data_IF_535739232844
#
_entry.id   IF_535739232844
#
_cell.length_a   1.000
_cell.length_b   1.000
_cell.length_c   1.000
_cell.angle_alpha   90.00
_cell.angle_beta   90.00
_cell.angle_gamma   90.00
#
_symmetry.space_group_name_H-M   'P 1'
#
loop_
_entity.id
_entity.type
_entity.pdbx_description
1 polymer ?
#
# COMPACT_ATOMS: atom_id res chain seq x y z
N UNK A 1 0.57 2.95 15.39
CA UNK A 1 -0.64 2.17 15.17
C UNK A 1 -1.19 2.77 13.53
N UNK A 2 -2.72 3.01 13.93
CA UNK A 2 -3.20 3.04 12.56
C UNK A 2 -3.46 4.69 11.89
N UNK A 3 -2.64 5.30 13.08
CA UNK A 3 -2.72 6.84 12.60
C UNK A 3 -1.65 6.98 11.93
N UNK A 4 -0.16 6.72 12.62
CA UNK A 4 1.12 6.10 12.24
C UNK A 4 0.94 6.32 10.64
N UNK A 5 -0.16 5.01 10.09
CA UNK A 5 0.19 4.16 8.87
C UNK A 5 -0.45 5.47 7.92
N UNK A 6 -1.82 6.16 8.29
CA UNK A 6 -2.55 7.08 7.21
C UNK A 6 -1.31 8.36 7.08
N UNK A 7 -0.82 8.54 8.50
CA UNK A 7 0.50 9.72 8.25
C UNK A 7 1.28 9.51 7.23
N UNK A 8 1.89 8.34 7.30
CA UNK A 8 3.24 8.12 6.61
C UNK A 8 2.33 7.67 4.37
N UNK A 9 1.75 7.35 4.59
CA UNK A 9 0.53 6.45 3.37
C UNK A 9 -0.09 8.33 2.44
N UNK A 10 -0.41 8.94 3.49
CA UNK A 10 -0.77 10.61 2.60
C UNK A 10 0.18 11.02 2.52
N UNK A 11 1.76 11.10 3.28
CA UNK A 11 2.99 12.08 3.07
C UNK A 11 3.70 11.35 2.20
N UNK A 12 3.59 9.72 1.82
CA UNK A 12 4.15 9.59 0.47
C UNK A 12 3.39 9.36 -1.33
N UNK A 13 2.11 9.12 -0.95
CA UNK A 13 1.14 9.85 -1.81
C UNK A 13 1.23 11.23 -2.38
N UNK A 14 0.94 12.12 -1.47
CA UNK A 14 1.01 13.72 -1.42
C UNK A 14 2.85 14.59 -2.16
N UNK A 15 3.85 13.49 -1.83
CA UNK A 15 4.90 13.48 -2.05
C UNK A 15 5.38 13.22 -3.60
N UNK A 16 5.18 12.39 -3.87
CA UNK A 16 5.47 11.41 -5.12
C UNK A 16 4.24 10.97 -5.83
N UNK A 17 3.07 11.02 -6.25
CA UNK A 17 2.62 10.77 -7.24
C UNK A 17 1.83 12.14 -7.42
N UNK A 18 1.83 12.27 -9.37
CA UNK A 18 1.81 13.70 -9.90
C UNK A 18 0.23 13.82 -9.61
N UNK A 19 -0.55 13.20 -9.56
CA UNK A 19 -2.13 12.83 -9.43
C UNK A 19 -2.51 13.35 -7.66
N UNK A 20 -1.64 13.00 -7.05
CA UNK A 20 -1.66 13.29 -5.34
C UNK A 20 -2.04 14.46 -4.78
N UNK A 21 -2.22 14.98 -3.56
CA UNK A 21 -3.05 15.97 -2.82
C UNK A 21 -4.31 16.35 -3.66
N UNK A 22 -5.17 15.43 -3.90
CA UNK A 22 -6.47 15.14 -4.34
C UNK A 22 -7.52 13.92 -3.44
N UNK A 23 -8.82 14.92 -3.50
CA UNK A 23 -9.48 13.76 -2.47
C UNK A 23 -9.51 12.42 -3.08
N UNK A 24 -9.35 11.95 -4.52
CA UNK A 24 -8.87 10.58 -4.41
C UNK A 24 -7.64 9.77 -3.78
N UNK A 25 -6.95 10.72 -3.71
CA UNK A 25 -6.26 9.80 -3.17
C UNK A 25 -6.04 10.17 -1.25
N UNK A 26 -6.41 11.18 -0.90
CA UNK A 26 -7.08 11.02 0.74
C UNK A 26 -8.10 9.98 0.77
N UNK A 27 -9.25 8.98 0.10
CA UNK A 27 -10.21 8.45 -0.10
C UNK A 27 -9.56 7.23 -0.24
N UNK A 28 -8.78 6.93 -0.84
CA UNK A 28 -7.74 6.00 -1.33
C UNK A 28 -6.89 5.37 -0.22
N UNK A 29 -6.67 6.51 0.44
CA UNK A 29 -5.89 5.97 1.72
C UNK A 29 -6.70 5.61 2.63
N UNK A 30 -7.61 6.12 2.95
CA UNK A 30 -8.85 5.95 4.00
C UNK A 30 -9.73 4.44 3.41
N UNK A 31 -9.86 4.19 2.44
CA UNK A 31 -10.37 3.07 2.13
C UNK A 31 -9.22 1.72 2.20
N UNK A 32 -7.94 2.05 1.94
CA UNK A 32 -6.70 0.82 2.27
C UNK A 32 -6.90 0.32 3.83
N UNK A 33 -7.14 1.92 4.75
CA UNK A 33 -6.34 1.09 5.94
C UNK A 33 -7.22 1.54 6.83
N UNK A 34 -8.62 2.38 6.79
CA UNK A 34 -9.98 2.58 7.67
C UNK A 34 -10.83 1.51 7.26
N UNK A 35 -11.00 0.97 5.34
CA UNK A 35 -12.12 0.35 5.02
C UNK A 35 -13.11 1.23 4.21
N UNK A 36 -13.06 2.48 4.32
CA UNK A 36 -13.83 3.50 4.15
C UNK A 36 -14.41 3.21 3.04
N UNK A 37 -16.00 2.67 2.58
CA UNK A 37 -16.61 2.49 1.21
C UNK A 37 -16.62 0.81 0.93
N UNK A 38 -15.64 -0.10 2.23
CA UNK A 38 -15.20 -1.52 1.72
C UNK A 38 -16.44 -1.78 3.06
N UNK A 39 -16.39 -3.30 3.16
CA UNK A 39 -17.39 -3.81 3.95
C UNK A 39 -15.92 -4.52 5.15
N UNK A 40 -16.91 -5.65 5.55
CA UNK A 40 -15.87 -6.25 6.97
C UNK A 40 -15.27 -7.43 6.00
N UNK A 41 -14.56 -8.21 6.57
CA UNK A 41 -13.65 -9.53 6.31
C UNK A 41 -13.68 -9.65 7.37
N UNK A 42 -12.48 -11.43 7.33
CA UNK A 42 -12.61 -12.18 8.23
C UNK A 42 -11.47 -11.27 9.38
N UNK A 43 -11.60 -11.63 10.32
CA UNK A 43 -10.36 -11.19 11.08
C UNK A 43 -9.31 -11.45 11.41
N UNK A 44 -8.09 -10.52 11.50
CA UNK A 44 -6.80 -11.02 11.20
C UNK A 44 -6.24 -10.01 12.51
N UNK A 45 -5.08 -10.53 13.33
CA UNK A 45 -3.82 -9.96 14.17
C UNK A 45 -3.70 -8.92 13.19
N UNK A 46 -3.54 -7.74 14.43
CA UNK A 46 -3.38 -6.32 13.43
C UNK A 46 -3.99 -5.85 12.65
N UNK A 47 -4.86 -6.07 11.45
CA UNK A 47 -5.63 -5.74 10.75
C UNK A 47 -6.87 -5.78 10.92
N UNK A 48 -7.82 -6.53 12.21
CA UNK A 48 -9.04 -6.02 12.51
C UNK A 48 -9.92 -7.03 11.14
N UNK A 49 -10.58 -6.10 10.80
CA UNK A 49 -11.46 -6.95 9.90
C UNK A 49 -11.07 -5.59 9.01
N UNK A 50 -10.07 -5.39 8.46
CA UNK A 50 -9.69 -4.26 7.07
C UNK A 50 -9.57 -5.38 6.08
N UNK A 51 -9.77 -5.28 4.82
CA UNK A 51 -9.64 -6.17 4.04
C UNK A 51 -8.06 -6.66 3.91
N UNK A 52 -7.72 -7.82 4.11
CA UNK A 52 -5.86 -8.43 3.67
C UNK A 52 -6.00 -8.75 2.17
N UNK A 53 -4.36 -7.73 1.89
CA UNK A 53 -3.79 -8.22 0.57
C UNK A 53 -2.61 -8.90 1.11
N UNK A 54 -2.26 -9.87 0.34
CA UNK A 54 -0.64 -10.63 0.54
C UNK A 54 -0.34 -11.10 -1.03
N UNK A 55 1.25 -11.08 -1.03
CA UNK A 55 2.12 -11.49 -1.61
C UNK A 55 1.69 -12.84 -2.46
N UNK A 56 1.43 -13.78 -2.04
CA UNK A 56 0.91 -14.86 -2.05
C UNK A 56 -0.35 -14.99 -3.46
N UNK A 57 -1.17 -13.70 -2.57
CA UNK A 57 -2.42 -13.51 -3.78
C UNK A 57 -2.08 -12.71 -4.63
N UNK A 58 -1.33 -11.83 -4.46
CA UNK A 58 -0.36 -11.35 -5.94
C UNK A 58 0.04 -12.17 -7.00
N UNK A 59 0.92 -12.81 -6.82
CA UNK A 59 1.44 -14.13 -7.57
C UNK A 59 0.43 -14.75 -8.41
N UNK A 60 -0.81 -14.32 -7.53
CA UNK A 60 -1.94 -15.66 -8.55
C UNK A 60 -2.60 -14.93 -9.50
N UNK A 61 -2.38 -13.32 -9.30
CA UNK A 61 -3.43 -12.44 -9.85
C UNK A 61 -2.21 -12.27 -11.65
N UNK A 62 -0.93 -11.99 -11.33
CA UNK A 62 0.01 -10.90 -12.22
C UNK A 62 1.17 -11.56 -12.36
N UNK A 63 1.87 -11.42 -13.03
CA UNK A 63 3.60 -11.59 -12.94
C UNK A 63 4.00 -10.71 -12.20
N UNK A 64 4.61 -10.74 -10.58
CA UNK A 64 5.02 -9.73 -9.56
C UNK A 64 6.44 -10.10 -10.39
N UNK A 65 7.04 -11.22 -10.74
CA UNK A 65 8.10 -11.29 -10.57
C UNK A 65 9.12 -10.03 -12.04
N UNK A 66 7.99 -10.02 -13.40
CA UNK A 66 8.32 -9.15 -14.09
C UNK A 66 7.87 -7.50 -13.66
N UNK A 67 6.79 -7.53 -12.40
CA UNK A 67 7.02 -6.09 -12.54
C UNK A 67 7.86 -5.34 -11.50
N UNK A 68 8.35 -6.49 -10.88
CA UNK A 68 9.86 -6.60 -9.78
C UNK A 68 10.86 -5.88 -10.90
N UNK A 69 11.03 -6.97 -11.58
CA UNK A 69 12.22 -6.10 -12.50
C UNK A 69 12.16 -4.92 -13.34
N UNK A 70 11.31 -4.82 -13.82
CA UNK A 70 10.84 -3.44 -14.05
C UNK A 70 11.10 -2.00 -13.61
N UNK A 71 10.60 -2.30 -12.06
CA UNK A 71 10.55 -1.15 -11.59
C UNK A 71 11.92 -1.45 -10.08
N UNK A 72 12.28 -2.17 -10.18
CA UNK A 72 13.24 -1.94 -8.98
C UNK A 72 14.75 -2.20 -9.46
N UNK A 73 14.72 -1.99 -11.06
CA UNK A 73 16.35 -2.28 -11.50
C UNK A 73 17.15 -3.08 -10.43
N UNK A 74 18.63 -2.99 -11.41
CA UNK A 74 19.87 -3.38 -10.42
C UNK A 74 20.50 -2.66 -9.68
N UNK A 75 19.94 -1.36 -9.35
CA UNK A 75 20.25 -0.58 -7.94
C UNK A 75 19.39 -0.04 -7.26
N UNK A 76 19.73 -1.14 -5.91
CA UNK A 76 18.88 -1.03 -5.03
C UNK A 76 18.84 0.67 -4.52
N UNK A 77 18.11 1.62 -4.47
CA UNK A 77 18.12 2.85 -4.12
C UNK A 77 18.29 2.86 -2.48
N UNK A 78 18.29 1.80 -1.86
CA UNK A 78 18.50 2.01 -0.39
C UNK A 78 19.80 0.63 -0.54
N UNK A 79 20.71 0.68 -0.85
CA UNK A 79 22.16 -0.39 0.01
C UNK A 79 21.72 -0.21 1.56
N UNK A 80 21.52 -1.10 2.02
CA UNK A 80 22.12 -1.64 3.26
C UNK A 80 23.28 -0.74 3.90
N UNK A 81 23.65 0.50 4.15
CA UNK A 81 24.48 0.74 5.01
C UNK A 81 24.19 0.47 6.33
N UNK A 82 24.27 -0.28 6.97
CA UNK A 82 24.85 -0.52 8.84
C UNK A 82 23.57 -0.32 9.29
#
# INVERSE_FOLDING_TARGET
DAQTAIDYALKLNDTYELDGRDPNGVVGVMWSICGVHDRAWPERPIFGKIRYMNFNGAKRKFDVDAFCERYLGTETLFTDES
#
